data_IF_085712735378
#
_entry.id   IF_085712735378
#
_cell.length_a   1.000
_cell.length_b   1.000
_cell.length_c   1.000
_cell.angle_alpha   90.00
_cell.angle_beta   90.00
_cell.angle_gamma   90.00
#
_symmetry.space_group_name_H-M   'P 1'
#
loop_
_entity.id
_entity.type
_entity.pdbx_description
1 polymer ?
#
# COMPACT_ATOMS: atom_id res chain seq x y z
N UNK A 1 11.18 -1.84 9.69
CA UNK A 1 10.09 -1.53 9.13
C UNK A 1 9.71 -2.61 7.73
N UNK A 2 8.75 -3.32 7.29
CA UNK A 2 8.36 -3.71 6.07
C UNK A 2 7.24 -2.96 5.41
N UNK A 3 7.17 -2.54 4.01
CA UNK A 3 6.35 -1.55 3.39
C UNK A 3 5.88 -2.55 2.43
N UNK A 4 4.50 -2.74 2.33
CA UNK A 4 3.90 -3.47 1.30
C UNK A 4 3.40 -2.34 0.29
N UNK A 5 3.57 -3.08 -0.72
CA UNK A 5 2.88 -2.57 -1.76
C UNK A 5 2.55 -2.87 -2.83
N UNK A 6 0.95 -2.87 -3.59
CA UNK A 6 0.34 -3.49 -4.47
C UNK A 6 -0.32 -2.28 -5.05
N UNK A 7 -0.10 -2.16 -7.00
CA UNK A 7 -0.12 -1.43 -7.59
C UNK A 7 -1.25 -2.71 -8.49
N UNK A 8 -2.22 -2.62 -9.31
CA UNK A 8 -3.48 -3.13 -9.95
C UNK A 8 -4.43 -2.43 -10.47
N UNK A 9 -4.26 -2.90 -12.13
CA UNK A 9 -5.40 -1.74 -13.03
C UNK A 9 -6.76 -2.66 -13.62
N UNK A 10 -7.63 -2.41 -12.62
CA UNK A 10 -9.23 -2.84 -12.97
C UNK A 10 -9.87 -2.28 -13.96
N UNK A 11 -10.83 -2.96 -14.73
CA UNK A 11 -11.64 -2.50 -15.40
C UNK A 11 -12.62 -2.14 -14.98
N UNK A 12 -12.90 -0.87 -15.74
CA UNK A 12 -14.32 0.10 -15.14
C UNK A 12 -15.57 -0.50 -14.70
N UNK A 13 -16.05 -1.68 -15.13
CA UNK A 13 -16.78 -2.40 -14.81
C UNK A 13 -16.65 -2.77 -13.39
N UNK A 14 -15.24 -3.48 -12.74
CA UNK A 14 -14.93 -3.10 -11.54
C UNK A 14 -14.65 -2.47 -10.15
N UNK A 15 -14.64 -1.48 -11.06
CA UNK A 15 -14.11 -0.10 -9.63
C UNK A 15 -15.26 0.03 -8.70
N UNK A 16 -16.51 -0.08 -8.73
CA UNK A 16 -17.06 -0.02 -7.77
C UNK A 16 -16.57 -1.08 -6.76
N UNK A 17 -17.27 -2.36 -6.89
CA UNK A 17 -16.70 -3.82 -6.36
C UNK A 17 -15.34 -3.73 -5.83
N UNK A 18 -14.66 -3.02 -6.01
CA UNK A 18 -12.77 -2.51 -5.89
C UNK A 18 -13.05 -1.97 -4.56
N UNK A 19 -13.48 -0.58 -5.21
CA UNK A 19 -13.43 0.54 -3.91
C UNK A 19 -14.25 0.17 -2.15
N UNK A 20 -15.33 -0.76 -2.62
CA UNK A 20 -16.22 -1.20 -1.60
C UNK A 20 -15.64 -2.50 -0.81
N UNK A 21 -14.91 -3.53 -1.79
CA UNK A 21 -14.30 -4.37 -0.96
C UNK A 21 -12.84 -4.45 -0.56
N UNK A 22 -11.89 -3.56 -0.99
CA UNK A 22 -10.76 -3.29 -0.58
C UNK A 22 -11.06 -1.77 0.76
N UNK A 23 -11.69 -1.30 0.17
CA UNK A 23 -11.69 0.28 1.46
C UNK A 23 -12.54 -0.17 2.74
N UNK A 24 -13.62 -1.56 2.08
CA UNK A 24 -13.92 -2.01 4.13
C UNK A 24 -12.78 -2.86 4.76
N UNK A 25 -11.61 -3.04 4.48
CA UNK A 25 -10.27 -3.64 5.01
C UNK A 25 -9.81 -2.56 5.27
N UNK A 26 -9.36 -1.27 4.96
CA UNK A 26 -8.59 -0.24 5.27
C UNK A 26 -8.55 -0.09 7.54
N UNK A 27 -9.81 0.43 7.45
CA UNK A 27 -9.91 0.77 9.18
C UNK A 27 -9.49 -0.91 9.96
N UNK A 28 -10.06 -2.07 9.91
CA UNK A 28 -9.80 -3.35 10.19
C UNK A 28 -8.33 -3.76 9.92
N UNK A 29 -7.86 -3.20 8.93
CA UNK A 29 -6.13 -3.64 8.58
C UNK A 29 -5.50 -2.18 10.09
N UNK A 30 -5.91 -1.15 9.95
CA UNK A 30 -5.10 -0.48 10.86
C UNK A 30 -5.13 -0.48 12.33
N UNK A 31 -5.99 -1.33 12.78
CA UNK A 31 -5.73 -1.99 14.09
C UNK A 31 -5.65 -2.80 14.48
N UNK A 32 -5.03 -3.33 13.50
CA UNK A 32 -3.96 -4.73 13.86
C UNK A 32 -3.01 -4.55 14.66
N UNK A 33 -2.52 -5.15 15.38
CA UNK A 33 -0.97 -4.95 16.22
C UNK A 33 0.14 -5.39 15.13
N UNK A 34 0.76 -4.19 15.31
CA UNK A 34 2.09 -3.74 14.14
C UNK A 34 1.95 -3.41 12.72
N UNK A 35 0.44 -2.51 12.39
CA UNK A 35 0.25 -1.90 11.51
C UNK A 35 0.63 -1.00 11.71
N UNK A 36 1.35 -0.09 11.03
CA UNK A 36 1.99 1.27 11.01
C UNK A 36 0.90 2.60 10.19
N UNK A 37 0.39 1.56 9.18
CA UNK A 37 0.03 2.04 7.88
C UNK A 37 -1.03 1.53 7.15
N UNK A 38 -1.97 1.44 6.49
CA UNK A 38 -2.89 1.11 5.54
C UNK A 38 -3.87 2.62 4.57
N UNK A 39 -3.16 2.36 3.33
CA UNK A 39 -4.10 3.40 2.54
C UNK A 39 -3.84 2.89 0.94
N UNK A 40 -5.22 3.47 0.46
CA UNK A 40 -5.73 2.88 -0.71
C UNK A 40 -5.82 4.06 -1.63
N UNK A 41 -4.90 4.46 -3.00
CA UNK A 41 -4.91 5.22 -3.83
C UNK A 41 -5.17 5.11 -5.25
N UNK A 42 -5.70 6.23 -5.46
CA UNK A 42 -6.20 5.85 -7.18
C UNK A 42 -4.86 6.87 -7.56
N UNK A 43 -4.55 6.18 -9.32
CA UNK A 43 -3.71 6.89 -10.06
C UNK A 43 -4.06 8.08 -10.46
N UNK A 44 -3.53 9.44 -10.75
CA UNK A 44 -4.23 10.43 -10.93
C UNK A 44 -3.73 10.68 -12.64
N UNK A 45 -3.02 10.04 -13.55
CA UNK A 45 -2.34 9.49 -14.80
C UNK A 45 -3.17 8.60 -15.04
N UNK A 46 -4.03 7.68 -14.28
CA UNK A 46 -4.44 6.33 -14.96
C UNK A 46 -5.71 6.08 -13.67
N UNK A 47 -6.74 6.15 -14.16
CA UNK A 47 -8.10 6.07 -13.61
C UNK A 47 -8.49 4.54 -13.21
N UNK A 48 -7.69 3.38 -13.94
CA UNK A 48 -8.17 2.21 -13.93
C UNK A 48 -7.11 1.72 -12.40
N UNK A 49 -6.09 2.45 -12.44
CA UNK A 49 -4.92 1.84 -11.63
C UNK A 49 -5.07 2.24 -9.83
N UNK A 50 -4.77 1.01 -9.32
CA UNK A 50 -5.25 1.31 -7.44
C UNK A 50 -3.78 1.09 -7.21
N UNK A 51 -3.46 1.49 -6.06
CA UNK A 51 -2.14 1.39 -4.67
C UNK A 51 -2.46 1.25 -3.66
N UNK A 52 -2.35 0.44 -3.34
CA UNK A 52 -2.82 -0.36 -1.42
C UNK A 52 -1.16 -0.36 -1.27
N UNK A 53 -0.66 0.35 -0.12
CA UNK A 53 0.05 0.43 0.53
C UNK A 53 -0.13 0.16 2.18
N UNK A 54 0.62 -0.88 2.96
CA UNK A 54 0.88 -1.11 4.32
C UNK A 54 2.23 -0.65 4.68
N UNK A 55 2.37 -0.90 5.75
CA UNK A 55 3.29 -0.09 6.72
C UNK A 55 3.13 -1.42 8.04
N UNK A 56 3.87 -1.77 8.44
CA UNK A 56 4.52 -3.13 9.13
C UNK A 56 5.42 -2.95 9.88
N UNK A 57 5.33 -2.93 11.49
CA UNK A 57 6.36 -2.74 12.34
C UNK A 57 7.71 -3.99 12.21
N UNK A 58 7.50 -5.13 11.64
CA UNK A 58 8.01 -6.80 11.96
C UNK A 58 7.16 -7.43 10.92
N UNK A 59 7.91 -8.22 10.84
CA UNK A 59 7.68 -9.52 9.44
C UNK A 59 6.48 -10.29 9.91
N UNK A 60 6.87 -10.73 11.74
CA UNK A 60 5.71 -11.94 12.65
C UNK A 60 4.14 -10.96 12.46
N UNK A 61 3.88 -9.60 12.56
CA UNK A 61 3.12 -8.37 12.05
C UNK A 61 2.23 -9.03 10.89
N UNK A 62 3.46 -8.67 9.69
CA UNK A 62 2.69 -8.74 8.30
C UNK A 62 2.72 -10.33 8.16
N UNK A 63 3.59 -11.52 8.68
CA UNK A 63 2.96 -12.82 8.20
C UNK A 63 1.18 -13.23 8.50
N UNK A 64 1.43 -12.66 9.87
CA UNK A 64 -0.10 -12.65 10.91
C UNK A 64 -1.32 -12.38 9.35
N UNK A 65 -1.40 -10.93 9.32
CA UNK A 65 -2.03 -10.73 8.06
C UNK A 65 -2.13 -10.74 6.99
N UNK A 66 -1.11 -12.14 6.33
CA UNK A 66 -1.25 -12.17 5.04
C UNK A 66 -1.58 -13.70 4.99
N UNK A 67 -1.77 -14.11 6.21
CA UNK A 67 -2.21 -15.58 6.57
C UNK A 67 -3.46 -15.17 7.28
N UNK A 68 -4.33 -14.19 7.10
CA UNK A 68 -5.24 -14.11 8.07
C UNK A 68 -6.98 -14.37 6.77
N UNK A 69 -7.86 -14.38 7.85
CA UNK A 69 -8.92 -14.63 6.64
C UNK A 69 -9.53 -13.66 5.79
N UNK A 70 -9.38 -11.94 6.69
CA UNK A 70 -9.59 -10.77 5.82
C UNK A 70 -8.44 -10.78 4.28
N UNK A 71 -7.45 -11.44 4.63
CA UNK A 71 -6.53 -11.35 3.31
C UNK A 71 -7.21 -11.94 2.23
N UNK A 72 -7.78 -13.24 2.23
CA UNK A 72 -9.02 -13.41 0.99
C UNK A 72 -9.36 -12.41 -0.02
N UNK A 73 -10.19 -11.33 0.69
CA UNK A 73 -10.54 -10.26 -0.30
C UNK A 73 -9.93 -9.60 -0.56
N UNK A 74 -8.87 -8.96 -0.42
CA UNK A 74 -7.36 -9.09 -1.10
C UNK A 74 -7.06 -9.50 -2.31
N UNK A 75 -6.46 -10.87 -1.79
CA UNK A 75 -6.61 -11.98 -3.12
C UNK A 75 -7.71 -11.84 -3.94
N UNK A 76 -8.85 -12.20 -3.69
CA UNK A 76 -9.98 -11.98 -4.78
C UNK A 76 -10.17 -10.88 -5.87
N UNK A 77 -9.89 -9.50 -4.89
CA UNK A 77 -9.27 -7.89 -5.46
C UNK A 77 -8.17 -8.30 -6.62
N UNK A 78 -7.41 -8.44 -6.18
CA UNK A 78 -5.95 -9.12 -7.32
C UNK A 78 -6.64 -9.78 -8.54
N UNK A 79 -7.39 -11.18 -8.28
CA UNK A 79 -7.57 -11.63 -9.41
C UNK A 79 -8.58 -10.49 -10.36
N UNK A 80 -9.11 -9.54 -9.66
CA UNK A 80 -9.96 -9.04 -11.28
C UNK A 80 -8.95 -7.73 -11.73
N UNK A 81 -7.67 -7.81 -11.53
CA UNK A 81 -6.52 -6.77 -12.09
C UNK A 81 -6.44 -7.01 -13.98
N UNK A 82 -6.84 -6.54 -14.86
CA UNK A 82 -6.60 -7.00 -16.08
C UNK A 82 -5.20 -6.94 -16.84
N UNK A 83 -4.04 -6.57 -15.63
CA UNK A 83 -2.66 -7.05 -15.96
C UNK A 83 -2.20 -7.42 -15.06
N UNK A 84 -0.53 -8.03 -15.11
CA UNK A 84 -0.22 -8.47 -14.29
C UNK A 84 -0.19 -7.75 -13.16
N UNK A 85 -0.32 -7.73 -11.56
CA UNK A 85 -0.31 -6.83 -10.37
C UNK A 85 0.93 -6.88 -10.18
N UNK A 86 1.78 -5.30 -9.82
CA UNK A 86 2.66 -5.21 -9.27
C UNK A 86 2.93 -5.16 -8.04
N UNK A 87 3.59 -6.51 -7.29
CA UNK A 87 3.19 -6.44 -6.01
C UNK A 87 5.40 -6.33 -4.72
N UNK A 88 5.02 -5.66 -3.99
CA UNK A 88 6.19 -5.55 -4.02
C UNK A 88 6.52 -5.55 -2.15
N UNK A 89 7.38 -5.79 -1.45
CA UNK A 89 7.65 -6.02 -0.09
C UNK A 89 9.19 -5.42 -0.11
N UNK A 90 9.50 -4.28 0.43
CA UNK A 90 10.38 -3.44 0.90
C UNK A 90 10.78 -3.25 2.48
N UNK A 91 11.98 -4.13 3.19
CA UNK A 91 12.68 -3.31 4.41
C UNK A 91 12.93 -2.20 4.44
N UNK A 92 12.84 -1.43 5.17
CA UNK A 92 13.03 0.06 5.66
C UNK A 92 14.73 -0.11 6.36
N UNK A 93 15.18 -0.07 5.53
CA UNK A 93 16.77 0.24 6.42
C UNK A 93 16.88 1.25 7.83
N UNK A 94 16.06 2.52 7.05
CA UNK A 94 16.51 4.05 7.18
C UNK A 94 15.10 4.22 6.72
N UNK A 95 14.42 5.43 7.62
CA UNK A 95 13.43 6.44 7.11
C UNK A 95 13.91 8.29 7.31
N UNK A 96 14.15 8.63 6.32
CA UNK A 96 13.95 10.36 7.09
C UNK A 96 12.91 11.09 6.46
N UNK A 97 12.92 12.60 6.88
CA UNK A 97 11.86 13.32 6.50
C UNK A 97 12.70 14.56 5.37
N UNK A 98 12.05 15.92 5.55
CA UNK A 98 11.72 16.76 5.44
C UNK A 98 13.53 17.71 5.45
N UNK A 99 13.71 16.94 6.13
CA UNK A 99 15.68 17.34 6.40
C UNK A 99 16.36 17.19 5.48
N UNK A 100 16.39 15.23 4.34
CA UNK A 100 17.23 15.24 3.54
C UNK A 100 16.43 16.80 2.27
N UNK A 101 15.22 17.38 1.96
CA UNK A 101 15.45 18.01 1.16
C UNK A 101 15.96 19.51 1.53
N UNK A 102 16.39 19.83 3.09
CA UNK A 102 16.41 21.31 3.61
C UNK A 102 18.24 20.88 3.39
N UNK A 103 18.77 19.51 3.63
CA UNK A 103 20.40 19.54 3.44
C UNK A 103 20.61 19.45 2.14
N UNK A 104 20.29 18.71 1.29
CA UNK A 104 20.59 19.01 -0.11
C UNK A 104 20.71 20.25 -0.66
N UNK A 105 19.57 21.14 -0.09
CA UNK A 105 19.40 22.66 -0.70
C UNK A 105 20.77 23.26 -0.30
N UNK A 106 20.65 23.38 1.00
CA UNK A 106 21.48 23.90 1.86
C UNK A 106 22.82 23.80 1.35
N UNK A 107 23.55 22.65 0.82
CA UNK A 107 24.41 22.52 0.42
C UNK A 107 24.67 22.72 -0.89
N UNK A 108 23.59 23.44 -1.74
CA UNK A 108 23.96 23.89 -2.86
C UNK A 108 23.86 25.49 -2.35
N UNK A 109 23.34 26.04 -1.18
CA UNK A 109 23.18 27.57 -1.03
C UNK A 109 21.79 27.84 -1.17
N UNK A 110 20.49 27.27 -1.58
CA UNK A 110 19.42 27.28 -1.83
C UNK A 110 18.78 27.64 -0.96
N UNK A 111 19.37 27.59 0.52
CA UNK A 111 18.41 28.22 1.97
C UNK A 111 19.61 29.32 2.44
#
# INVERSE_FOLDING_TARGET
>A
MIVFSLRMCVPQSHHAEILKSVGSLLEPTRVLPGCLGCRFYTDIEDPSAFTLVEEWDSQGALDRHLTSAAYKTLVAAIELSSAPPTIRFDRVAHRAGIEVIEAARRAQGLL
#
